data_IF_731690171788
#
_entry.id   IF_731690171788
#
_cell.length_a   1.000
_cell.length_b   1.000
_cell.length_c   1.000
_cell.angle_alpha   90.00
_cell.angle_beta   90.00
_cell.angle_gamma   90.00
#
_symmetry.space_group_name_H-M   'P 1'
#
loop_
_entity.id
_entity.type
_entity.pdbx_description
1 polymer ?
#
# COMPACT_ATOMS: atom_id res chain seq x y z
N UNK A 1 38.67 14.85 -24.46
CA UNK A 1 37.62 13.86 -24.39
C UNK A 1 37.17 13.56 -23.35
N UNK A 2 36.22 13.77 -22.33
CA UNK A 2 36.01 13.82 -21.43
C UNK A 2 35.12 12.05 -20.70
N UNK A 3 36.51 12.03 -19.38
CA UNK A 3 36.00 10.74 -18.64
C UNK A 3 34.89 10.74 -17.46
N UNK A 4 34.53 11.91 -17.55
CA UNK A 4 33.89 12.47 -16.15
C UNK A 4 32.70 12.29 -16.32
N UNK A 5 32.06 11.87 -17.03
CA UNK A 5 30.15 11.40 -16.96
C UNK A 5 29.91 9.67 -16.59
N UNK A 6 30.69 8.87 -16.59
CA UNK A 6 30.76 7.91 -16.25
C UNK A 6 30.74 7.05 -14.98
N UNK A 7 31.24 8.15 -13.72
CA UNK A 7 31.29 7.76 -12.75
C UNK A 7 29.98 8.45 -11.21
N UNK A 8 29.43 9.36 -12.12
CA UNK A 8 27.92 10.16 -11.27
C UNK A 8 27.00 9.41 -11.03
N UNK A 9 26.77 8.56 -12.68
CA UNK A 9 25.52 7.59 -12.43
C UNK A 9 25.73 6.12 -11.54
N UNK A 10 27.08 5.65 -10.91
CA UNK A 10 27.65 4.47 -10.50
C UNK A 10 27.01 4.55 -9.03
N UNK A 11 26.54 5.54 -8.72
CA UNK A 11 26.24 5.86 -7.25
C UNK A 11 24.97 6.49 -6.17
N UNK A 12 24.06 6.75 -7.12
CA UNK A 12 22.83 7.42 -6.70
C UNK A 12 21.91 6.03 -6.33
N UNK A 13 21.46 5.76 -4.89
CA UNK A 13 20.82 4.97 -4.63
C UNK A 13 20.01 4.65 -5.28
N UNK A 14 19.93 3.32 -5.23
CA UNK A 14 17.98 3.43 -6.19
C UNK A 14 17.26 2.32 -5.33
N UNK A 15 17.32 2.10 -4.19
CA UNK A 15 16.44 2.22 -3.40
C UNK A 15 16.32 3.33 -2.45
N UNK A 16 15.27 3.70 -2.24
CA UNK A 16 14.94 5.20 -1.58
C UNK A 16 14.25 5.02 -0.68
N UNK A 17 13.85 5.84 0.86
CA UNK A 17 12.81 6.35 1.36
C UNK A 17 12.61 7.57 1.66
N UNK A 18 11.59 7.80 1.57
CA UNK A 18 10.23 8.94 1.48
C UNK A 18 8.89 8.95 2.05
N UNK A 19 8.44 9.92 2.13
CA UNK A 19 7.35 10.33 2.31
C UNK A 19 6.08 10.79 1.24
N UNK A 20 5.16 9.93 1.69
CA UNK A 20 4.17 10.15 0.39
C UNK A 20 3.60 11.56 0.76
N UNK A 21 3.62 12.64 -0.62
CA UNK A 21 3.20 14.16 -0.05
C UNK A 21 1.75 14.35 -1.12
N UNK A 22 2.11 13.70 -2.27
CA UNK A 22 0.80 13.95 -3.46
C UNK A 22 0.12 12.77 -4.05
N UNK A 23 -0.65 12.72 -4.60
CA UNK A 23 -1.55 11.19 -4.55
C UNK A 23 -2.21 11.47 -5.88
N UNK A 24 -2.47 10.79 -6.96
CA UNK A 24 -3.28 11.26 -8.46
C UNK A 24 -3.98 9.23 -8.39
N UNK A 25 -5.05 9.37 -7.55
CA UNK A 25 -5.78 7.60 -7.94
C UNK A 25 -5.81 7.19 -8.93
N UNK A 26 -6.12 8.32 -9.82
CA UNK A 26 -6.86 7.24 -11.38
C UNK A 26 -5.82 7.27 -12.32
N UNK A 27 -4.70 7.49 -11.90
CA UNK A 27 -3.33 6.94 -12.55
C UNK A 27 -2.68 6.26 -12.29
N UNK A 28 -2.90 5.98 -10.62
CA UNK A 28 -2.14 4.89 -9.61
C UNK A 28 -0.92 5.37 -9.79
N UNK A 29 -0.67 6.91 -9.11
CA UNK A 29 0.70 7.47 -9.17
C UNK A 29 0.90 8.43 -8.03
N UNK A 30 2.20 8.60 -7.05
CA UNK A 30 2.32 9.39 -6.42
C UNK A 30 3.36 10.40 -6.80
N UNK A 31 3.80 11.22 -5.85
CA UNK A 31 4.87 11.74 -5.43
C UNK A 31 5.50 12.01 -3.59
N UNK A 32 6.40 11.43 -3.87
CA UNK A 32 7.51 11.21 -2.72
C UNK A 32 8.51 12.48 -1.88
N UNK A 33 8.72 12.75 -1.04
CA UNK A 33 9.51 14.09 -0.61
C UNK A 33 10.38 12.88 -0.22
N UNK A 34 12.15 12.74 -0.53
CA UNK A 34 12.85 12.11 0.12
C UNK A 34 13.71 12.66 1.30
N UNK A 35 13.96 11.97 2.29
CA UNK A 35 14.27 12.22 3.10
C UNK A 35 16.03 13.06 3.34
N UNK A 36 16.59 12.19 2.47
CA UNK A 36 18.48 12.16 2.29
C UNK A 36 19.06 13.31 1.26
N UNK A 37 17.99 13.91 0.72
CA UNK A 37 18.40 14.97 -0.60
C UNK A 37 17.47 16.32 -0.49
N UNK A 38 18.13 17.42 0.84
CA UNK A 38 17.51 18.83 0.51
C UNK A 38 15.57 18.62 0.00
N UNK A 39 15.35 17.70 0.62
CA UNK A 39 13.60 17.73 0.21
C UNK A 39 13.32 17.63 -1.09
N UNK A 40 13.67 16.95 -2.04
CA UNK A 40 13.51 16.58 -3.13
C UNK A 40 12.43 15.80 -3.19
N UNK A 41 11.16 16.25 -4.09
CA UNK A 41 9.95 15.62 -4.18
C UNK A 41 10.21 14.95 -6.03
N UNK A 42 9.81 13.99 -5.91
CA UNK A 42 9.73 13.06 -7.34
C UNK A 42 9.07 13.51 -8.04
N UNK A 43 8.95 13.46 -9.55
CA UNK A 43 8.18 13.57 -10.21
C UNK A 43 6.80 12.29 -9.84
N UNK A 44 6.11 11.69 -10.89
CA UNK A 44 4.77 11.21 -10.46
C UNK A 44 5.37 9.82 -10.95
N UNK A 45 5.59 8.70 -9.96
CA UNK A 45 5.84 7.42 -9.51
C UNK A 45 5.02 6.61 -9.13
N UNK A 46 4.90 5.50 -9.89
CA UNK A 46 4.09 4.53 -9.78
C UNK A 46 3.38 4.17 -8.64
N UNK A 47 2.74 3.61 -7.93
CA UNK A 47 2.22 2.63 -7.43
C UNK A 47 1.80 1.12 -8.01
N UNK A 48 2.74 0.47 -7.81
CA UNK A 48 2.39 -1.17 -7.89
C UNK A 48 0.82 -2.23 -7.17
N UNK A 49 0.27 -2.05 -8.00
CA UNK A 49 -1.41 -2.71 -7.76
C UNK A 49 -0.47 -4.66 -7.95
N UNK A 50 -1.63 -4.89 -6.58
CA UNK A 50 -1.15 -6.36 -6.34
C UNK A 50 -1.33 -7.45 -7.59
N UNK A 51 -2.67 -6.85 -8.71
CA UNK A 51 -2.67 -7.55 -9.69
C UNK A 51 -3.51 -6.26 -10.65
N UNK A 52 -3.33 -6.51 -11.77
CA UNK A 52 -4.23 -5.52 -12.79
C UNK A 52 -5.01 -6.22 -14.23
N UNK A 53 -4.72 -7.30 -14.74
CA UNK A 53 -5.14 -7.91 -15.66
C UNK A 53 -6.02 -9.27 -15.32
N UNK A 54 -7.26 -9.18 -15.40
CA UNK A 54 -8.30 -9.85 -14.99
C UNK A 54 -9.02 -10.12 -13.18
N UNK A 55 -8.04 -10.06 -12.92
CA UNK A 55 -7.85 -9.10 -11.69
C UNK A 55 -7.76 -8.05 -11.22
N UNK A 56 -8.58 -7.05 -10.65
CA UNK A 56 -7.58 -6.33 -10.01
C UNK A 56 -7.34 -6.12 -8.47
N UNK A 57 -6.45 -5.21 -8.09
CA UNK A 57 -6.56 -4.76 -6.70
C UNK A 57 -6.23 -3.23 -6.63
N UNK A 58 -7.24 -2.40 -6.10
CA UNK A 58 -7.00 -1.06 -5.82
C UNK A 58 -6.30 -0.94 -4.69
N UNK A 59 -5.31 -0.08 -4.35
CA UNK A 59 -5.03 0.73 -2.87
C UNK A 59 -3.92 1.48 -2.93
N UNK A 60 -3.94 3.02 -2.54
CA UNK A 60 -3.11 3.78 -2.53
C UNK A 60 -2.54 4.00 -1.30
N UNK A 61 -1.60 4.11 -0.99
CA UNK A 61 -0.72 4.68 0.07
C UNK A 61 -1.52 5.43 0.87
N UNK A 62 -1.58 5.74 1.91
CA UNK A 62 -1.88 7.24 2.71
C UNK A 62 -1.01 8.20 2.41
N UNK A 63 -1.32 9.48 2.43
CA UNK A 63 -0.56 10.52 2.91
C UNK A 63 -0.05 10.91 4.00
N UNK A 64 1.47 10.88 3.66
CA UNK A 64 2.37 10.74 4.94
C UNK A 64 2.74 9.48 5.51
N UNK A 65 2.21 8.27 4.54
CA UNK A 65 2.59 7.35 4.72
C UNK A 65 4.58 7.34 3.94
N UNK A 66 5.57 6.59 5.35
CA UNK A 66 6.31 6.33 4.94
C UNK A 66 6.42 5.15 4.00
N UNK A 67 7.23 5.53 3.12
CA UNK A 67 7.75 4.69 1.40
C UNK A 67 8.96 4.22 1.04
N UNK A 68 8.62 2.67 1.02
CA UNK A 68 10.38 2.54 -0.25
C UNK A 68 9.84 2.80 -0.83
N UNK A 69 11.15 3.32 -1.98
CA UNK A 69 10.77 3.41 -3.43
C UNK A 69 11.84 2.80 -4.69
N UNK A 70 11.80 1.89 -5.34
CA UNK A 70 12.84 1.74 -6.74
C UNK A 70 12.71 2.80 -7.43
N UNK A 71 13.72 3.54 -7.48
CA UNK A 71 14.18 4.52 -8.59
C UNK A 71 15.17 4.21 -9.76
N UNK A 72 15.44 4.68 -10.57
CA UNK A 72 16.26 4.29 -11.84
C UNK A 72 17.64 5.18 -11.39
N UNK A 73 18.58 4.97 -11.93
CA UNK A 73 20.21 5.29 -11.80
C UNK A 73 19.63 6.82 -11.70
N UNK A 74 19.00 7.51 -12.32
CA UNK A 74 18.85 8.59 -12.72
C UNK A 74 18.13 9.78 -11.95
N UNK A 75 17.41 8.91 -11.14
CA UNK A 75 15.97 9.14 -10.19
C UNK A 75 14.98 10.17 -10.43
N UNK A 76 14.63 9.71 -12.11
CA UNK A 76 13.89 10.34 -13.08
C UNK A 76 12.28 9.77 -13.04
N UNK A 77 12.71 8.54 -13.25
CA UNK A 77 11.42 7.28 -12.46
C UNK A 77 11.75 6.64 -11.47
N UNK A 78 10.60 5.49 -11.19
CA UNK A 78 10.12 5.00 -10.20
C UNK A 78 9.10 4.45 -10.03
N UNK A 79 8.83 3.71 -8.75
CA UNK A 79 7.56 3.05 -8.48
C UNK A 79 7.54 2.96 -6.52
N UNK A 80 6.58 2.66 -6.23
CA UNK A 80 6.70 2.33 -4.55
C UNK A 80 6.65 1.01 -4.72
N UNK A 81 7.87 0.33 -3.76
CA UNK A 81 7.50 -1.37 -3.07
C UNK A 81 6.46 -0.85 -1.64
N UNK A 82 6.34 -0.53 -1.49
CA UNK A 82 5.34 -0.24 -0.71
C UNK A 82 5.45 0.69 0.98
N UNK A 83 4.82 1.07 0.99
CA UNK A 83 4.70 1.30 2.76
C UNK A 83 5.21 0.72 4.03
N UNK A 84 6.28 2.05 4.79
CA UNK A 84 6.74 1.18 5.92
C UNK A 84 5.94 1.70 7.38
N UNK A 85 5.47 0.93 8.18
CA UNK A 85 5.67 1.31 9.54
C UNK A 85 6.50 1.99 10.72
N UNK A 86 5.92 2.73 11.21
CA UNK A 86 6.86 3.88 12.20
C UNK A 86 6.28 3.56 13.55
N UNK A 87 6.99 4.64 14.19
CA UNK A 87 6.07 5.11 15.71
C UNK A 87 5.04 5.31 15.87
N UNK A 88 4.37 6.02 14.49
CA UNK A 88 3.28 7.00 14.59
C UNK A 88 2.18 5.65 14.05
N UNK A 89 2.60 5.40 13.06
CA UNK A 89 1.69 3.76 12.19
C UNK A 89 2.23 3.13 12.48
N UNK A 90 1.74 2.17 13.36
CA UNK A 90 2.41 1.06 13.58
C UNK A 90 1.77 -0.21 12.74
N UNK A 91 1.91 -1.16 13.10
CA UNK A 91 1.28 -1.97 12.44
C UNK A 91 -0.15 -2.39 13.36
N UNK A 92 -1.01 -2.99 12.13
CA UNK A 92 -2.53 -2.91 12.68
C UNK A 92 -2.90 -4.81 13.31
N UNK A 93 -1.80 -5.30 13.36
CA UNK A 93 -1.76 -7.16 13.67
C UNK A 93 -0.22 -6.96 14.37
N UNK A 94 -0.55 -8.19 15.07
CA UNK A 94 0.29 -8.55 16.53
C UNK A 94 0.72 -10.08 16.08
N UNK A 95 0.36 -10.94 15.15
CA UNK A 95 0.25 -12.31 14.91
C UNK A 95 0.62 -13.01 13.78
N UNK A 96 1.05 -14.00 13.47
CA UNK A 96 1.52 -14.45 11.91
C UNK A 96 0.55 -15.38 11.64
N UNK A 97 -0.44 -15.21 12.26
CA UNK A 97 -2.05 -16.12 11.71
C UNK A 97 -2.84 -15.01 11.62
N UNK A 98 -2.38 -13.94 11.41
CA UNK A 98 -3.07 -12.52 11.10
C UNK A 98 -3.35 -11.89 9.80
N UNK A 99 -4.11 -11.48 8.33
CA UNK A 99 -4.61 -11.02 7.56
C UNK A 99 -5.21 -9.89 8.07
N UNK A 100 -5.17 -8.64 8.23
CA UNK A 100 -5.31 -7.54 8.88
C UNK A 100 -5.54 -6.40 7.13
N UNK A 101 -6.61 -5.63 7.29
CA UNK A 101 -7.18 -4.43 6.08
C UNK A 101 -7.63 -3.39 7.31
N UNK A 102 -6.94 -2.44 7.97
CA UNK A 102 -7.41 -1.59 9.10
C UNK A 102 -7.88 -0.42 8.14
N UNK A 103 -8.81 0.44 8.66
CA UNK A 103 -9.49 1.61 7.90
C UNK A 103 -10.42 2.67 9.24
N UNK A 104 -10.61 3.71 8.53
CA UNK A 104 -10.67 4.27 9.74
C UNK A 104 -12.39 4.08 10.40
N UNK A 105 -12.26 3.35 11.96
CA UNK A 105 -13.14 2.65 12.61
C UNK A 105 -13.58 1.56 12.04
N UNK A 106 -13.08 1.12 11.77
CA UNK A 106 -13.08 -0.80 11.25
C UNK A 106 -11.97 -1.39 11.00
N UNK A 107 -12.41 -2.29 9.98
CA UNK A 107 -11.32 -3.83 9.59
C UNK A 107 -12.70 -4.82 9.02
N UNK A 108 -11.27 -5.33 8.17
CA UNK A 108 -11.61 -7.02 7.96
C UNK A 108 -10.29 -7.51 8.35
N UNK A 109 -10.37 -8.34 9.03
CA UNK A 109 -9.50 -9.29 9.78
C UNK A 109 -9.73 -11.08 9.81
N UNK A 110 -8.60 -11.57 8.76
CA UNK A 110 -8.69 -13.10 9.04
C UNK A 110 -7.74 -13.79 10.06
N UNK A 111 -7.85 -15.01 10.37
CA UNK A 111 -7.21 -15.26 11.70
C UNK A 111 -6.83 -16.83 10.87
N UNK A 112 -5.68 -16.70 10.59
CA UNK A 112 -5.75 -18.31 9.36
C UNK A 112 -5.47 -19.68 10.10
N UNK A 113 -5.39 -19.61 11.85
CA UNK A 113 -4.61 -20.41 12.67
C UNK A 113 -6.16 -21.26 12.77
N UNK A 114 -7.03 -19.93 13.42
CA UNK A 114 -8.50 -20.63 13.70
C UNK A 114 -9.41 -20.52 12.72
N UNK A 115 -8.89 -19.95 11.27
CA UNK A 115 -10.02 -19.91 10.33
C UNK A 115 -11.26 -18.71 10.76
N UNK A 116 -11.07 -17.70 11.74
CA UNK A 116 -12.08 -16.87 12.52
C UNK A 116 -12.22 -15.59 11.15
N UNK A 117 -12.80 -15.51 10.86
CA UNK A 117 -13.26 -14.17 9.93
C UNK A 117 -14.15 -12.71 10.65
N UNK A 118 -13.60 -12.02 11.25
CA UNK A 118 -13.86 -10.54 11.98
C UNK A 118 -13.90 -9.46 10.58
N UNK A 119 -15.17 -9.06 10.58
CA UNK A 119 -15.89 -8.16 10.21
C UNK A 119 -16.06 -6.52 10.66
N UNK A 120 -15.60 -6.02 10.66
CA UNK A 120 -16.46 -4.13 11.58
C UNK A 120 -16.10 -3.36 10.36
N UNK A 121 -17.22 -2.77 9.92
CA UNK A 121 -17.77 -1.73 9.11
C UNK A 121 -18.49 -0.86 9.84
N UNK A 122 -17.83 0.31 10.07
CA UNK A 122 -18.70 1.73 10.66
C UNK A 122 -20.07 1.83 9.97
N UNK A 123 -19.81 2.10 8.65
CA UNK A 123 -20.96 2.37 7.28
C UNK A 123 -21.63 0.96 7.26
N UNK A 124 -22.57 0.90 6.39
CA UNK A 124 -23.05 -0.04 5.62
C UNK A 124 -22.64 -1.20 4.72
N UNK A 125 -23.42 -2.39 4.91
CA UNK A 125 -22.75 -3.75 4.54
C UNK A 125 -23.81 -3.83 3.19
N UNK A 126 -23.63 -3.74 1.92
CA UNK A 126 -24.57 -4.08 0.25
C UNK A 126 -23.60 -5.24 -0.33
N UNK A 127 -24.33 -6.07 -0.33
CA UNK A 127 -24.07 -7.10 -0.94
C UNK A 127 -24.86 -7.72 -1.78
N UNK A 128 -24.55 -7.60 -3.04
CA UNK A 128 -25.67 -7.94 -4.13
C UNK A 128 -25.27 -9.67 -4.93
N UNK A 129 -26.21 -10.26 -5.05
CA UNK A 129 -26.16 -11.53 -5.74
C UNK A 129 -27.46 -11.44 -6.51
N UNK A 130 -27.01 -12.31 -7.91
CA UNK A 130 -27.83 -12.12 -9.37
C UNK A 130 -28.58 -13.39 -8.95
N UNK A 131 -27.72 -14.46 -7.96
CA UNK A 131 -28.04 -16.28 -7.67
C UNK A 131 -28.23 -16.24 -6.78
N UNK A 132 -28.13 -17.47 -5.75
CA UNK A 132 -28.59 -17.71 -4.43
C UNK A 132 -27.88 -17.06 -3.66
N UNK A 133 -28.01 -16.73 -2.06
CA UNK A 133 -27.07 -16.20 -1.41
C UNK A 133 -27.81 -17.47 -0.32
N UNK A 134 -26.11 -18.14 0.00
CA UNK A 134 -26.74 -18.79 1.26
C UNK A 134 -25.91 -18.73 2.23
N UNK A 135 -26.59 -19.12 3.64
CA UNK A 135 -26.05 -18.86 4.77
C UNK A 135 -26.02 -19.90 5.73
N UNK A 136 -25.08 -20.56 5.96
CA UNK A 136 -25.03 -21.68 6.45
C UNK A 136 -24.20 -21.93 7.94
N UNK A 137 -24.74 -21.82 9.03
CA UNK A 137 -24.70 -22.01 10.91
C UNK A 137 -25.10 -22.99 11.50
N UNK A 138 -23.91 -23.66 12.16
CA UNK A 138 -24.34 -24.64 13.21
C UNK A 138 -25.69 -23.59 14.61
N UNK A 139 -25.11 -22.55 14.51
CA UNK A 139 -26.09 -21.68 15.39
C UNK A 139 -25.88 -20.62 14.68
N UNK A 140 -26.70 -20.11 15.11
CA UNK A 140 -27.02 -18.41 14.56
C UNK A 140 -27.66 -17.40 15.48
N UNK A 141 -27.02 -16.00 15.58
CA UNK A 141 -28.02 -15.03 16.36
C UNK A 141 -28.06 -13.74 15.47
N UNK A 142 -29.31 -13.21 14.90
CA UNK A 142 -29.32 -12.23 13.80
C UNK A 142 -30.23 -11.89 15.09
N UNK A 143 -28.97 -10.14 15.52
CA UNK A 143 -29.58 -9.70 16.72
C UNK A 143 -29.96 -8.16 15.89
#
# INVERSE_FOLDING_TARGET
MSKRSDSEYGQNPTARRGIVVDRDPKTMRVKVQFEDEDELVTQWIDVLAKSSTGVSAFQMPGEKDEVWCAMDAKGESGCIIGSRYNAKDAPSGDANEQVVITFAGGHIRLDTGSGNLDIKIPGSVNIEVSGEFNVKAAKGHFS
#
